data_IF_270763653403
#
_entry.id   IF_270763653403
#
_cell.length_a   1.000
_cell.length_b   1.000
_cell.length_c   1.000
_cell.angle_alpha   90.00
_cell.angle_beta   90.00
_cell.angle_gamma   90.00
#
_symmetry.space_group_name_H-M   'P 1'
#
loop_
_entity.id
_entity.type
_entity.pdbx_description
1 polymer ?
#
# COMPACT_ATOMS: atom_id res chain seq x y z
N UNK A 1 -22.41 1.15 12.53
CA UNK A 1 -23.06 0.98 10.92
C UNK A 1 -22.51 2.76 10.01
N UNK A 2 -22.40 3.56 10.44
CA UNK A 2 -21.67 4.51 9.34
C UNK A 2 -20.39 4.13 9.06
N UNK A 3 -19.44 4.06 9.56
CA UNK A 3 -18.16 3.96 9.71
C UNK A 3 -17.79 2.31 8.54
N UNK A 4 -18.79 1.75 8.99
CA UNK A 4 -18.55 0.03 8.11
C UNK A 4 -18.87 0.08 6.82
N UNK A 5 -19.77 1.32 6.28
CA UNK A 5 -20.04 1.23 5.00
C UNK A 5 -19.15 2.07 4.27
N UNK A 6 -18.43 3.33 5.28
CA UNK A 6 -17.25 4.00 4.26
C UNK A 6 -16.17 3.07 4.73
N UNK A 7 -15.61 2.04 5.27
CA UNK A 7 -14.59 1.36 5.11
C UNK A 7 -15.05 0.15 3.69
N UNK A 8 -16.15 -0.69 4.06
CA UNK A 8 -16.54 -0.96 2.62
C UNK A 8 -16.50 -0.59 0.94
N UNK A 9 -17.18 0.90 1.13
CA UNK A 9 -16.69 1.65 0.19
C UNK A 9 -15.27 2.04 -0.77
N UNK A 10 -14.45 2.26 0.28
CA UNK A 10 -12.89 1.93 0.27
C UNK A 10 -12.60 1.13 -0.18
N UNK A 11 -13.19 0.24 0.37
CA UNK A 11 -12.44 -1.43 -0.07
C UNK A 11 -12.97 -1.71 -1.12
N UNK A 12 -14.01 -1.83 -1.80
CA UNK A 12 -14.46 -1.24 -3.41
C UNK A 12 -13.48 -0.42 -3.87
N UNK A 13 -13.19 0.93 -4.18
CA UNK A 13 -12.94 1.94 -4.27
C UNK A 13 -11.28 1.17 -4.94
N UNK A 14 -10.91 0.61 -3.74
CA UNK A 14 -9.22 0.51 -3.63
C UNK A 14 -9.34 -1.26 -4.84
N UNK A 15 -9.99 -1.88 -4.50
CA UNK A 15 -10.27 -3.06 -5.36
C UNK A 15 -10.23 -2.54 -6.98
N UNK A 16 -11.05 -2.07 -7.04
CA UNK A 16 -11.60 -1.65 -8.69
C UNK A 16 -10.40 -0.66 -9.07
N UNK A 17 -9.75 0.14 -8.48
CA UNK A 17 -8.77 0.49 -8.56
C UNK A 17 -7.40 -0.58 -9.22
N UNK A 18 -6.67 -1.37 -7.94
CA UNK A 18 -6.54 -2.54 -8.76
C UNK A 18 -6.35 -3.39 -10.69
N UNK A 19 -7.65 -3.54 -10.09
CA UNK A 19 -8.39 -4.14 -11.37
C UNK A 19 -7.87 -2.92 -12.59
N UNK A 20 -8.58 -1.93 -12.61
CA UNK A 20 -8.79 -1.34 -13.33
C UNK A 20 -6.75 -0.87 -14.15
N UNK A 21 -5.98 -0.67 -13.24
CA UNK A 21 -4.95 -0.77 -13.38
C UNK A 21 -3.97 -2.03 -14.12
N UNK A 22 -4.65 -3.17 -13.23
CA UNK A 22 -4.24 -4.27 -14.32
C UNK A 22 -5.03 -4.10 -15.52
N UNK A 23 -5.41 -3.73 -15.71
CA UNK A 23 -6.14 -3.44 -17.49
C UNK A 23 -5.45 -2.69 -18.09
N UNK A 24 -5.32 -1.46 -18.19
CA UNK A 24 -4.63 -0.46 -18.46
C UNK A 24 -3.04 -0.71 -18.33
N UNK A 25 -2.63 -1.36 -17.69
CA UNK A 25 -0.93 -2.10 -18.16
C UNK A 25 -1.05 -2.95 -18.87
N UNK A 26 -1.95 -4.00 -19.29
CA UNK A 26 -2.09 -4.88 -19.87
C UNK A 26 -2.25 -4.00 -21.35
N UNK A 27 -2.86 -3.43 -21.61
CA UNK A 27 -3.46 -1.81 -22.85
C UNK A 27 -2.61 -0.99 -23.13
N UNK A 28 -1.32 -1.04 -22.26
CA UNK A 28 -0.01 0.27 -22.63
C UNK A 28 -0.81 1.35 -22.42
N UNK A 29 -2.28 1.48 -21.50
CA UNK A 29 -2.31 3.07 -21.13
C UNK A 29 -1.57 3.18 -20.81
N UNK A 30 -0.12 4.26 -20.36
CA UNK A 30 0.62 5.16 -20.07
C UNK A 30 -0.03 6.00 -18.92
N UNK A 31 -0.72 7.14 -19.41
CA UNK A 31 -1.07 8.42 -18.85
C UNK A 31 -2.27 7.23 -17.61
N UNK A 32 -3.45 6.94 -18.12
CA UNK A 32 -4.30 6.34 -16.63
C UNK A 32 -3.58 5.34 -16.26
N UNK A 33 -2.27 4.80 -16.60
CA UNK A 33 -1.85 3.74 -15.78
C UNK A 33 -0.80 4.58 -14.48
N UNK A 34 -0.52 5.67 -14.86
CA UNK A 34 0.12 6.43 -14.02
C UNK A 34 -0.87 7.03 -12.90
N UNK A 35 -1.97 8.25 -13.51
CA UNK A 35 -3.08 8.33 -12.59
C UNK A 35 -3.43 7.12 -11.61
N UNK A 36 -3.53 6.16 -12.12
CA UNK A 36 -4.16 5.31 -11.08
C UNK A 36 -2.81 4.24 -10.32
N UNK A 37 -1.68 4.61 -10.57
CA UNK A 37 -0.53 4.27 -9.73
C UNK A 37 -0.46 5.40 -8.43
N UNK A 38 -0.54 6.69 -9.05
CA UNK A 38 -0.20 7.80 -8.07
C UNK A 38 -1.44 8.13 -6.57
N UNK A 39 -2.94 7.45 -7.26
CA UNK A 39 -4.35 7.50 -6.70
C UNK A 39 -3.93 6.32 -5.33
N UNK A 40 -3.54 4.66 -5.69
CA UNK A 40 -3.22 3.88 -5.30
C UNK A 40 -2.90 4.00 -3.72
N UNK A 41 -1.94 4.66 -3.58
CA UNK A 41 -1.80 4.70 -2.01
C UNK A 41 -1.91 5.72 -1.23
N UNK A 42 -2.31 6.95 -1.58
CA UNK A 42 -3.41 7.91 -0.71
C UNK A 42 -4.99 7.23 -0.53
N UNK A 43 -5.14 6.14 -1.27
CA UNK A 43 -5.96 4.98 -1.24
C UNK A 43 -6.10 3.89 0.01
N UNK A 44 -5.26 3.38 -0.38
CA UNK A 44 -4.48 2.61 0.78
C UNK A 44 -4.86 3.52 2.02
N UNK A 45 -3.89 4.09 2.10
CA UNK A 45 -3.30 5.02 3.12
C UNK A 45 -4.86 5.67 4.09
N UNK A 46 -6.00 5.89 2.90
CA UNK A 46 -7.32 6.45 3.68
C UNK A 46 -8.57 5.47 4.25
N UNK A 47 -7.93 3.90 3.65
CA UNK A 47 -8.62 2.62 3.96
C UNK A 47 -8.15 2.49 5.21
N UNK A 48 -6.86 2.24 5.41
CA UNK A 48 -6.14 2.12 6.55
C UNK A 48 -6.56 2.75 7.82
N UNK A 49 -6.51 3.71 7.45
CA UNK A 49 -7.08 4.86 8.81
C UNK A 49 -8.21 4.68 9.02
N UNK A 50 -9.03 4.28 8.52
CA UNK A 50 -10.56 4.26 8.32
C UNK A 50 -10.83 2.75 8.70
N UNK A 51 -9.80 1.66 8.46
CA UNK A 51 -10.39 -0.18 9.02
C UNK A 51 -9.32 -0.05 10.09
N UNK A 52 -8.75 0.79 10.48
CA UNK A 52 -7.65 0.59 12.19
C UNK A 52 -7.83 0.79 13.20
N UNK A 53 -8.14 0.31 13.70
CA UNK A 53 -8.62 0.62 15.77
C UNK A 53 -7.47 1.35 15.76
N UNK A 54 -6.26 1.05 15.78
CA UNK A 54 -4.96 1.66 16.20
C UNK A 54 -3.70 1.41 15.13
N UNK A 55 -3.78 3.06 14.78
CA UNK A 55 -2.72 3.38 13.62
C UNK A 55 -1.20 2.90 14.06
N UNK A 56 -0.81 1.41 13.52
CA UNK A 56 0.81 1.70 13.56
C UNK A 56 1.79 2.71 12.72
N UNK A 57 2.29 3.22 13.24
CA UNK A 57 3.34 4.31 12.36
C UNK A 57 4.30 3.47 11.47
N UNK A 58 4.88 2.99 11.87
CA UNK A 58 5.88 2.12 10.62
C UNK A 58 5.21 1.37 9.90
N UNK A 59 4.01 0.69 9.78
CA UNK A 59 3.22 0.18 8.49
C UNK A 59 2.96 1.81 7.59
N UNK A 60 2.53 3.12 8.14
CA UNK A 60 2.22 4.19 7.37
C UNK A 60 3.67 4.66 7.37
N UNK A 61 4.79 4.75 7.69
CA UNK A 61 6.21 5.05 6.94
C UNK A 61 6.67 4.03 6.26
N UNK A 62 6.19 2.76 5.90
CA UNK A 62 6.76 1.82 4.80
C UNK A 62 5.89 2.01 3.62
N UNK A 63 4.39 2.55 3.74
CA UNK A 63 3.58 3.39 2.83
C UNK A 63 3.59 4.67 2.05
N UNK A 64 4.26 5.34 2.78
CA UNK A 64 5.10 6.79 2.25
C UNK A 64 6.04 6.27 1.86
N UNK A 65 7.02 5.76 2.19
CA UNK A 65 8.18 5.46 1.60
C UNK A 65 8.11 5.12 0.25
N UNK A 66 7.00 3.19 0.15
CA UNK A 66 6.34 3.20 -1.08
C UNK A 66 6.27 3.98 -1.92
N UNK A 67 5.18 5.47 -1.83
CA UNK A 67 4.66 6.27 -2.51
C UNK A 67 5.50 7.04 -3.56
N UNK A 68 6.45 7.59 -2.36
CA UNK A 68 7.88 8.20 -2.77
C UNK A 68 8.95 7.23 -4.00
N UNK A 69 9.24 6.40 -3.74
CA UNK A 69 9.48 5.46 -4.89
C UNK A 69 8.98 5.00 -5.71
N UNK A 70 7.49 5.43 -5.69
CA UNK A 70 6.79 4.82 -7.04
C UNK A 70 6.52 6.25 -7.72
N UNK A 71 7.23 7.33 -7.25
CA UNK A 71 6.80 8.87 -7.69
C UNK A 71 8.45 9.03 -8.32
N UNK A 72 9.68 8.25 -8.03
CA UNK A 72 11.13 8.23 -8.10
C UNK A 72 10.97 7.56 -9.25
N UNK A 73 10.53 6.51 -9.57
CA UNK A 73 10.54 5.52 -10.49
C UNK A 73 10.10 6.15 -11.68
N UNK A 74 8.84 7.28 -11.66
CA UNK A 74 8.75 8.01 -12.69
C UNK A 74 9.87 8.90 -13.39
N UNK A 75 10.56 8.95 -12.52
CA UNK A 75 11.52 10.56 -13.36
C UNK A 75 12.29 9.51 -13.60
N UNK A 76 13.10 9.96 -14.78
CA UNK A 76 14.21 9.84 -15.59
C UNK A 76 15.38 10.23 -15.36
N UNK A 77 16.03 9.30 -14.56
CA UNK A 77 16.99 9.93 -13.93
C UNK A 77 18.06 8.33 -13.30
N UNK A 78 18.94 8.06 -13.51
CA UNK A 78 20.24 7.61 -12.75
C UNK A 78 20.21 7.25 -12.03
N UNK A 79 20.44 8.47 -10.98
CA UNK A 79 20.42 8.52 -9.75
C UNK A 79 18.80 8.46 -9.11
N UNK A 80 17.83 8.90 -9.63
CA UNK A 80 16.81 8.57 -8.88
C UNK A 80 16.20 7.11 -9.00
N UNK A 81 17.04 6.40 -9.72
CA UNK A 81 16.27 5.08 -9.86
C UNK A 81 16.74 4.44 -8.81
N UNK A 82 18.45 4.74 -8.79
CA UNK A 82 19.40 4.19 -7.48
C UNK A 82 18.34 4.42 -6.43
N UNK A 83 18.09 5.65 -5.79
CA UNK A 83 17.40 6.06 -4.87
C UNK A 83 16.29 5.10 -4.50
N UNK A 84 15.59 5.46 -6.03
CA UNK A 84 13.81 4.74 -5.51
C UNK A 84 14.35 3.08 -5.49
N UNK A 85 15.06 2.75 -5.89
CA UNK A 85 15.50 0.90 -5.99
C UNK A 85 15.82 0.68 -4.27
N UNK A 86 16.33 1.55 -3.79
CA UNK A 86 17.10 1.41 -1.98
C UNK A 86 15.54 1.27 -1.32
N UNK A 87 15.00 3.00 -1.81
CA UNK A 87 13.89 2.95 -1.16
C UNK A 87 12.71 2.21 -1.18
N UNK A 88 12.29 1.08 -2.05
CA UNK A 88 11.58 -0.02 -2.76
C UNK A 88 12.32 -1.03 -1.74
N UNK A 89 13.21 -1.19 -1.85
CA UNK A 89 13.43 -2.68 -1.19
C UNK A 89 13.35 -2.81 0.40
N UNK A 90 13.59 -1.12 0.82
CA UNK A 90 13.98 -1.01 2.19
C UNK A 90 11.90 -0.81 2.94
N UNK A 91 11.11 -0.38 2.25
CA UNK A 91 9.48 -0.29 1.87
C UNK A 91 9.07 -2.00 2.00
N UNK A 92 9.76 -2.35 0.96
CA UNK A 92 9.26 -3.92 1.07
C UNK A 92 9.79 -4.87 2.42
N UNK A 93 10.73 -4.70 2.85
CA UNK A 93 11.45 -5.66 3.81
C UNK A 93 10.63 -5.15 5.04
N UNK A 94 10.39 -3.31 5.16
CA UNK A 94 9.55 -3.11 6.07
C UNK A 94 7.75 -3.38 6.21
N UNK A 95 7.54 -3.95 5.35
CA UNK A 95 5.74 -3.98 5.13
C UNK A 95 5.78 -6.16 5.19
N UNK A 96 7.00 -6.69 4.69
CA UNK A 96 6.65 -8.02 5.31
C UNK A 96 7.35 -8.16 6.81
N UNK A 97 8.03 -7.40 7.26
CA UNK A 97 8.70 -7.62 8.81
C UNK A 97 6.93 -7.14 9.43
N UNK A 98 6.31 -6.27 9.41
CA UNK A 98 4.94 -5.31 10.12
C UNK A 98 4.11 -6.73 10.03
N UNK A 99 4.08 -7.10 8.52
CA UNK A 99 3.03 -8.61 8.42
C UNK A 99 3.41 -9.72 9.06
N UNK A 100 4.77 -10.32 8.91
CA UNK A 100 5.05 -11.40 10.02
C UNK A 100 4.96 -11.12 12.00
N UNK A 101 5.18 -10.04 11.92
CA UNK A 101 4.95 -9.48 13.56
C UNK A 101 3.32 -9.60 13.54
N UNK A 102 2.11 -9.09 13.07
CA UNK A 102 1.03 -9.40 12.94
C UNK A 102 0.65 -10.42 12.74
N UNK A 103 1.52 -11.39 11.97
CA UNK A 103 1.18 -12.85 12.08
C UNK A 103 1.36 -13.89 13.39
N UNK A 104 2.67 -13.78 13.88
CA UNK A 104 3.34 -13.88 15.01
C UNK A 104 2.08 -13.64 16.10
N UNK A 105 1.66 -12.28 16.70
CA UNK A 105 1.26 -11.98 17.54
C UNK A 105 -0.31 -12.58 17.66
N UNK A 106 -1.07 -12.72 16.61
CA UNK A 106 -2.24 -13.33 16.14
C UNK A 106 -2.23 -14.66 16.23
N UNK A 107 -0.95 -15.75 16.48
CA UNK A 107 -0.99 -16.74 16.52
C UNK A 107 -0.46 -17.11 18.36
N UNK A 108 -0.17 -16.38 18.85
CA UNK A 108 0.29 -16.41 20.13
C UNK A 108 -1.41 -15.80 20.79
N UNK A 109 -1.60 -15.36 20.49
CA UNK A 109 -3.05 -15.20 21.20
C UNK A 109 -4.22 -16.00 20.79
N UNK A 110 -3.97 -16.90 19.56
CA UNK A 110 -4.97 -18.14 19.85
C UNK A 110 -3.94 -19.20 20.73
N UNK A 111 -3.11 -19.38 20.61
CA UNK A 111 -1.97 -20.49 21.74
C UNK A 111 -2.67 -20.42 23.00
N UNK A 112 -2.60 -18.71 23.69
CA UNK A 112 -2.91 -19.10 24.86
C UNK A 112 -4.52 -18.78 25.48
N UNK A 113 -5.32 -19.04 24.14
CA UNK A 113 -6.76 -19.36 24.40
C UNK A 113 -7.30 -21.08 24.66
N UNK A 114 -6.15 -21.97 24.27
CA UNK A 114 -6.30 -23.26 24.26
C UNK A 114 -5.82 -23.90 25.39
#
# INVERSE_FOLDING_TARGET
MKLQKITQLFEFLFIFNLVLYGIMSLLQVNALEEYQRSIRIPLLFILYIVSSTRINMNFLLCLILFQITSSLFAIEGKTAFKIATLFSLASKIGLIYLILEFIKKNTEQQSELL
#
